data_IF_118201240913
#
_entry.id   IF_118201240913
#
_cell.length_a   1.000
_cell.length_b   1.000
_cell.length_c   1.000
_cell.angle_alpha   90.00
_cell.angle_beta   90.00
_cell.angle_gamma   90.00
#
_symmetry.space_group_name_H-M   'P 1'
#
loop_
_entity.id
_entity.type
_entity.pdbx_description
1 polymer ?
#
# COMPACT_ATOMS: atom_id res chain seq x y z
N UNK A 1 1.13 -9.40 11.49
CA UNK A 1 -0.66 -9.56 11.47
C UNK A 1 -1.24 -9.16 10.46
N UNK A 2 -2.00 -9.95 9.66
CA UNK A 2 -2.87 -9.05 8.54
C UNK A 2 -4.20 -8.38 8.67
N UNK A 3 -3.85 -7.71 7.71
CA UNK A 3 -5.40 -6.46 7.42
C UNK A 3 -6.73 -7.23 7.79
N UNK A 4 -6.86 -8.50 7.56
CA UNK A 4 -8.32 -9.50 8.10
C UNK A 4 -8.42 -8.76 9.15
N UNK A 5 -7.40 -8.41 10.16
CA UNK A 5 -7.60 -8.13 11.72
C UNK A 5 -7.54 -6.62 11.70
N UNK A 6 -7.07 -5.69 10.56
CA UNK A 6 -7.68 -4.43 10.82
C UNK A 6 -8.70 -3.99 11.10
N UNK A 7 -9.54 -4.92 10.38
CA UNK A 7 -11.13 -4.70 10.36
C UNK A 7 -11.90 -4.11 12.38
N UNK A 8 -10.97 -4.49 13.13
CA UNK A 8 -11.46 -4.36 14.63
C UNK A 8 -10.32 -2.99 14.97
N UNK A 9 -10.00 -1.74 14.09
CA UNK A 9 -9.72 -0.49 14.04
C UNK A 9 -10.35 -0.30 12.89
N UNK A 10 -11.09 -0.17 12.09
CA UNK A 10 -11.65 0.07 11.24
C UNK A 10 -12.25 1.57 11.52
N UNK A 11 -12.60 1.30 12.19
CA UNK A 11 -13.54 3.30 13.03
C UNK A 11 -12.30 4.17 12.69
N UNK A 12 -11.29 3.86 12.81
CA UNK A 12 -10.09 4.71 13.14
C UNK A 12 -9.32 4.99 11.98
N UNK A 13 -9.17 4.29 10.92
CA UNK A 13 -8.42 4.02 9.66
C UNK A 13 -9.37 5.16 8.87
N UNK A 14 -11.29 4.79 8.77
CA UNK A 14 -11.44 5.10 7.47
C UNK A 14 -12.61 6.65 8.16
N UNK A 15 -13.05 6.84 9.28
CA UNK A 15 -13.53 7.73 10.06
C UNK A 15 -13.09 8.74 10.93
N UNK A 16 -11.42 8.29 11.09
CA UNK A 16 -10.63 9.27 12.01
C UNK A 16 -9.70 9.72 11.26
N UNK A 17 -8.61 8.50 10.57
CA UNK A 17 -8.09 8.95 9.78
C UNK A 17 -8.14 9.48 8.53
N UNK A 18 -9.07 8.74 7.48
CA UNK A 18 -8.88 9.34 6.19
C UNK A 18 -9.58 10.87 6.06
N UNK A 19 -10.39 11.23 7.33
CA UNK A 19 -11.19 12.01 7.22
C UNK A 19 -10.71 13.61 7.83
N UNK A 20 -9.70 12.90 8.84
CA UNK A 20 -9.37 13.88 9.65
C UNK A 20 -8.70 15.63 9.02
N UNK A 21 -7.44 15.41 7.98
CA UNK A 21 -7.47 16.80 7.41
C UNK A 21 -8.81 17.56 6.19
N UNK A 22 -9.34 17.08 5.70
CA UNK A 22 -11.03 17.62 6.00
C UNK A 22 -11.70 17.75 6.81
N UNK A 23 -11.86 17.37 7.53
CA UNK A 23 -12.79 17.80 9.14
C UNK A 23 -12.22 18.90 9.74
N UNK A 24 -10.90 18.88 9.31
CA UNK A 24 -10.09 20.05 10.26
C UNK A 24 -10.13 21.69 9.19
N UNK A 25 -10.59 21.05 8.11
CA UNK A 25 -10.43 22.36 7.22
C UNK A 25 -9.27 22.88 6.74
N UNK A 26 -8.48 21.30 6.93
CA UNK A 26 -6.60 21.53 6.13
C UNK A 26 -5.95 21.83 7.32
N UNK A 27 -6.36 21.92 8.46
CA UNK A 27 -5.25 22.63 9.61
C UNK A 27 -4.49 21.34 10.20
N UNK A 28 -5.18 20.16 10.35
CA UNK A 28 -4.86 19.29 11.21
C UNK A 28 -4.40 17.73 10.21
N UNK A 29 -2.93 17.75 9.85
CA UNK A 29 -2.90 16.40 8.94
C UNK A 29 -2.60 15.05 10.10
N UNK A 30 -2.48 13.74 9.12
CA UNK A 30 -2.64 12.66 9.68
C UNK A 30 -1.70 11.81 8.97
N UNK A 31 -0.33 12.29 9.54
CA UNK A 31 0.98 11.19 9.10
C UNK A 31 0.68 10.10 9.95
N UNK A 32 0.30 8.80 9.08
CA UNK A 32 -0.11 7.63 10.10
C UNK A 32 0.18 6.54 8.72
N UNK A 33 1.08 5.83 8.32
CA UNK A 33 1.25 4.27 7.57
C UNK A 33 1.02 3.40 8.14
N UNK A 34 -0.38 3.02 7.69
CA UNK A 34 -1.19 2.02 7.66
C UNK A 34 -0.48 0.66 7.01
N UNK A 35 0.69 -0.71 7.89
CA UNK A 35 1.19 -1.26 6.74
C UNK A 35 0.70 -3.13 7.26
N UNK A 36 0.35 -3.79 6.78
CA UNK A 36 0.55 -5.87 7.15
C UNK A 36 -0.01 -6.44 5.63
N UNK A 37 0.33 -7.76 5.84
CA UNK A 37 0.03 -8.62 4.78
C UNK A 37 -1.74 -8.80 4.52
N UNK A 38 -1.92 -8.50 2.96
CA UNK A 38 -3.00 -8.27 2.82
C UNK A 38 -3.34 -9.62 1.61
N UNK A 39 -4.39 -9.71 1.24
CA UNK A 39 -4.62 -11.05 0.14
C UNK A 39 -4.19 -12.35 0.57
N UNK A 40 -4.19 -12.96 -0.02
CA UNK A 40 -3.96 -15.15 -0.14
C UNK A 40 -2.55 -15.35 0.16
N UNK A 41 -2.63 -16.17 1.36
CA UNK A 41 -1.54 -16.92 2.05
C UNK A 41 -1.60 -18.30 2.18
N UNK A 42 -0.55 -19.23 1.79
CA UNK A 42 -0.41 -20.71 1.72
C UNK A 42 -1.17 -21.33 2.86
N UNK A 43 -2.44 -21.89 3.08
CA UNK A 43 -3.02 -22.70 3.97
C UNK A 43 -3.55 -22.48 4.87
N UNK A 44 -3.78 -20.92 4.75
CA UNK A 44 -4.50 -19.74 6.47
C UNK A 44 -5.70 -19.84 6.32
N UNK A 45 -6.30 -20.54 4.96
CA UNK A 45 -8.23 -20.04 5.05
C UNK A 45 -8.79 -18.58 4.98
N UNK A 46 -10.00 -18.53 5.88
CA UNK A 46 -10.89 -17.75 5.49
C UNK A 46 -10.41 -16.25 6.27
N UNK A 47 -9.40 -16.22 6.97
CA UNK A 47 -9.54 -15.27 7.82
C UNK A 47 -7.99 -14.92 7.64
N UNK A 48 -7.31 -15.02 7.29
CA UNK A 48 -5.55 -14.90 6.61
C UNK A 48 -5.77 -14.64 5.16
N UNK A 49 -6.57 -14.85 3.90
CA UNK A 49 -6.93 -14.37 2.91
C UNK A 49 -7.41 -13.38 1.97
N UNK A 50 -8.26 -12.60 3.09
CA UNK A 50 -8.92 -11.25 2.07
C UNK A 50 -7.99 -10.54 1.51
N UNK A 51 -8.57 -9.83 0.25
CA UNK A 51 -7.79 -8.77 -0.38
C UNK A 51 -8.54 -7.54 -0.42
N UNK A 52 -8.53 -6.27 0.09
CA UNK A 52 -8.99 -5.35 1.15
C UNK A 52 -8.30 -3.46 0.26
N UNK A 53 -7.49 -4.07 -0.92
CA UNK A 53 -7.44 -3.23 -1.81
C UNK A 53 -8.35 -1.91 -2.75
N UNK A 54 -9.61 -3.08 -3.16
CA UNK A 54 -10.17 -2.41 -3.86
C UNK A 54 -11.61 -1.46 -3.00
N UNK A 55 -11.70 -1.95 -1.23
CA UNK A 55 -12.35 -1.61 -0.46
C UNK A 55 -11.60 0.04 0.02
N UNK A 56 -10.75 -0.17 0.81
CA UNK A 56 -9.71 0.76 1.07
C UNK A 56 -9.51 2.00 0.17
N UNK A 57 -9.52 1.62 -1.05
CA UNK A 57 -8.82 2.07 -2.55
C UNK A 57 -10.41 3.02 -3.00
N UNK A 58 -11.24 2.80 -2.35
CA UNK A 58 -12.69 3.26 -2.90
C UNK A 58 -13.00 4.41 -1.34
N UNK A 59 -12.14 4.40 -0.09
CA UNK A 59 -12.78 5.29 0.91
C UNK A 59 -11.42 6.84 0.89
N UNK A 60 -12.25 7.76 0.47
CA UNK A 60 -11.86 9.17 -0.03
C UNK A 60 -11.10 9.43 1.18
N UNK A 61 -10.06 10.23 1.20
CA UNK A 61 -8.93 10.62 2.15
C UNK A 61 -7.69 9.77 2.42
N UNK A 62 -8.25 8.54 2.10
CA UNK A 62 -6.99 7.07 2.13
C UNK A 62 -5.87 6.69 1.13
N UNK A 63 -4.25 7.57 0.72
CA UNK A 63 -3.73 6.55 0.03
C UNK A 63 -3.52 5.15 0.40
N UNK A 64 -3.55 4.29 -0.77
CA UNK A 64 -3.78 3.13 -1.00
C UNK A 64 -2.82 2.25 -1.94
N UNK A 65 -1.84 1.75 -1.32
CA UNK A 65 -1.09 0.76 -2.67
C UNK A 65 -0.42 -0.40 -1.89
N UNK A 66 -0.22 -1.45 -3.16
CA UNK A 66 0.05 -2.85 -2.91
C UNK A 66 1.43 -2.66 -3.67
N UNK A 67 2.67 -3.12 -3.17
CA UNK A 67 3.63 -3.04 -3.70
C UNK A 67 4.40 -4.57 -4.27
N UNK A 68 4.97 -4.53 -5.59
CA UNK A 68 4.94 -6.54 -6.07
C UNK A 68 6.46 -6.53 -6.11
N UNK A 69 7.33 -5.64 -6.07
CA UNK A 69 8.60 -6.21 -6.27
C UNK A 69 9.27 -5.20 -4.91
N UNK A 70 10.63 -6.25 -4.53
CA UNK A 70 11.41 -5.12 -3.93
C UNK A 70 11.71 -3.65 -3.95
N UNK A 71 11.73 -3.52 -5.13
CA UNK A 71 12.02 -1.79 -5.27
C UNK A 71 10.43 -1.15 -4.90
N UNK A 72 9.50 -1.50 -5.58
CA UNK A 72 8.34 -0.93 -5.10
C UNK A 72 8.44 -1.13 -3.62
N UNK A 73 8.44 -2.17 -2.95
CA UNK A 73 7.94 -2.05 -1.28
C UNK A 73 9.45 -1.26 -0.96
N UNK A 74 10.69 -0.96 -1.02
CA UNK A 74 11.31 0.19 -0.75
C UNK A 74 10.86 1.35 -0.86
N UNK A 75 10.90 1.60 -2.19
CA UNK A 75 10.12 2.77 -2.70
C UNK A 75 8.70 3.55 -2.12
N UNK A 76 7.72 2.72 -2.41
CA UNK A 76 6.48 3.10 -2.00
C UNK A 76 6.43 3.02 -0.56
N UNK A 77 7.07 2.19 0.36
CA UNK A 77 7.01 2.68 1.58
C UNK A 77 7.56 3.61 2.67
N UNK A 78 8.73 4.05 2.08
CA UNK A 78 9.31 5.14 2.00
C UNK A 78 8.14 6.44 1.68
N UNK A 79 7.79 6.31 0.50
CA UNK A 79 6.93 7.80 0.32
C UNK A 79 5.86 7.31 1.18
N UNK A 80 5.21 6.10 1.72
CA UNK A 80 3.98 6.52 2.48
C UNK A 80 4.15 7.12 3.95
N UNK A 81 5.73 6.72 4.46
CA UNK A 81 5.84 7.13 5.67
C UNK A 81 6.66 9.00 5.98
N UNK A 82 7.10 8.78 4.46
CA UNK A 82 6.95 10.83 4.04
C UNK A 82 6.05 11.80 3.88
N UNK A 83 4.79 10.80 3.92
CA UNK A 83 3.34 11.53 3.10
C UNK A 83 2.86 11.81 4.50
N UNK A 84 2.33 13.21 4.20
CA UNK A 84 1.49 13.77 5.40
C UNK A 84 0.16 13.60 5.36
N UNK A 85 -0.43 12.64 4.91
CA UNK A 85 -1.92 12.23 4.48
C UNK A 85 -1.32 10.21 5.04
N UNK A 86 -2.96 10.09 5.65
CA UNK A 86 -3.36 8.69 6.11
C UNK A 86 -2.68 7.73 4.37
N UNK A 87 -1.75 6.74 4.52
CA UNK A 87 -1.16 5.84 3.79
C UNK A 87 -1.42 4.24 4.48
N UNK A 88 -2.17 3.17 3.52
CA UNK A 88 -2.42 1.95 3.59
C UNK A 88 -1.29 1.19 2.46
N UNK A 89 -0.79 0.75 3.15
CA UNK A 89 0.12 -0.39 2.22
C UNK A 89 -0.36 -1.87 2.50
N UNK A 90 -0.09 -2.64 1.39
CA UNK A 90 -0.89 -3.99 0.98
C UNK A 90 0.07 -4.98 0.84
N UNK A 91 0.68 -5.32 1.38
CA UNK A 91 1.69 -6.22 1.39
C UNK A 91 1.47 -7.34 0.95
N UNK A 92 2.21 -8.16 -0.32
CA UNK A 92 1.35 -9.78 -0.23
C UNK A 92 2.56 -10.52 0.54
N UNK A 93 2.06 -11.36 1.41
CA UNK A 93 2.46 -12.22 2.26
C UNK A 93 3.62 -13.19 1.25
N UNK A 94 3.25 -13.96 0.52
CA UNK A 94 3.75 -14.69 -0.22
C UNK A 94 5.35 -14.24 -0.99
N UNK A 95 5.24 -12.70 -1.24
CA UNK A 95 5.80 -12.21 -1.77
C UNK A 95 7.49 -11.78 -0.86
N UNK A 96 7.61 -11.99 0.15
CA UNK A 96 8.05 -11.23 1.58
C UNK A 96 9.69 -12.66 1.68
N UNK A 97 9.36 -13.76 0.97
CA UNK A 97 10.80 -15.04 0.54
C UNK A 97 11.12 -14.34 -0.92
N UNK A 98 10.65 -13.56 -1.49
CA UNK A 98 10.62 -14.03 -3.20
C UNK A 98 12.25 -12.35 -2.84
N UNK A 99 13.06 -13.11 -3.84
CA UNK A 99 14.25 -12.02 -4.58
C UNK A 99 13.58 -11.76 -5.56
N UNK A 100 13.75 -10.45 -6.08
CA UNK A 100 13.79 -9.11 -6.81
C UNK A 100 15.13 -8.34 -7.18
N UNK A 101 15.30 -8.70 -8.80
CA UNK A 101 16.34 -7.41 -9.15
C UNK A 101 16.18 -6.21 -8.34
N UNK A 102 16.96 -5.57 -8.18
CA UNK A 102 17.27 -3.92 -7.37
C UNK A 102 18.28 -2.96 -8.73
N UNK A 103 17.71 -2.30 -9.30
CA UNK A 103 18.21 -0.84 -9.83
C UNK A 103 19.44 0.14 -9.12
N UNK A 104 20.53 0.24 -9.43
CA UNK A 104 21.31 1.34 -8.72
C UNK A 104 20.56 2.49 -7.89
N UNK A 105 19.13 2.75 -8.64
CA UNK A 105 18.95 4.12 -7.93
C UNK A 105 17.79 3.37 -6.84
N UNK A 106 17.53 2.41 -7.24
CA UNK A 106 16.64 1.68 -6.01
C UNK A 106 17.80 0.99 -4.87
N UNK A 107 18.81 1.05 -4.82
CA UNK A 107 19.23 0.73 -3.54
C UNK A 107 20.26 1.73 -2.87
N UNK A 108 19.78 3.87 -3.52
CA UNK A 108 19.89 4.17 -3.09
C UNK A 108 19.32 4.95 -1.65
N UNK A 109 19.77 5.28 -0.72
CA UNK A 109 18.79 5.21 0.93
C UNK A 109 17.53 6.55 0.41
N UNK A 110 17.87 7.64 -0.04
CA UNK A 110 16.55 8.17 -0.42
C UNK A 110 15.70 7.76 -1.59
N UNK A 111 15.62 6.86 -2.16
CA UNK A 111 14.90 6.28 -3.12
C UNK A 111 13.55 6.14 -2.63
N UNK A 112 12.57 6.86 -3.29
CA UNK A 112 11.21 6.63 -3.42
C UNK A 112 10.75 6.79 -4.22
N UNK A 113 9.17 5.98 -4.95
CA UNK A 113 8.45 5.94 -5.56
C UNK A 113 6.94 7.05 -5.41
N UNK A 114 6.78 7.77 -6.97
CA UNK A 114 5.90 8.61 -6.65
C UNK A 114 4.09 8.03 -7.07
N UNK A 115 3.70 8.52 -5.60
CA UNK A 115 2.03 8.30 -5.89
C UNK A 115 1.35 8.22 -6.50
N UNK A 116 0.31 7.54 -7.12
CA UNK A 116 -0.66 7.21 -8.53
C UNK A 116 -0.15 7.47 -9.80
N UNK A 117 1.22 6.78 -9.76
CA UNK A 117 1.70 6.61 -11.35
C UNK A 117 2.04 4.76 -11.12
N UNK A 118 1.79 4.63 -12.45
CA UNK A 118 1.59 2.91 -12.43
C UNK A 118 2.95 2.35 -13.18
N UNK A 119 3.33 1.68 -12.68
CA UNK A 119 4.91 0.92 -13.24
C UNK A 119 4.78 0.03 -14.61
N UNK A 120 5.53 -0.04 -15.50
CA UNK A 120 5.38 -0.99 -16.57
C UNK A 120 6.91 -2.12 -17.18
N UNK A 121 5.85 -3.07 -16.33
CA UNK A 121 6.97 -4.13 -16.09
C UNK A 121 7.18 -4.50 -17.17
N UNK A 122 6.35 -4.90 -18.60
CA UNK A 122 6.77 -5.34 -19.53
C UNK A 122 6.11 -4.60 -20.72
N UNK A 123 7.21 -3.77 -21.52
CA UNK A 123 6.47 -3.13 -22.72
C UNK A 123 5.90 -4.07 -24.04
N UNK A 124 5.03 -4.10 -24.90
CA UNK A 124 4.32 -4.47 -25.65
C UNK A 124 3.26 -3.55 -26.68
N UNK A 125 2.99 -4.22 -27.51
CA UNK A 125 1.98 -3.27 -28.59
C UNK A 125 0.45 -3.95 -28.80
N UNK A 126 0.23 -5.05 -28.69
CA UNK A 126 -0.21 -6.07 -29.36
C UNK A 126 -1.67 -6.33 -28.03
N UNK A 127 -1.37 -6.00 -26.91
CA UNK A 127 -2.14 -6.68 -25.20
C UNK A 127 -2.00 -5.04 -23.87
N UNK A 128 -2.82 -5.17 -23.54
CA UNK A 128 -2.56 -4.65 -22.18
C UNK A 128 -3.15 -5.38 -20.74
N UNK A 129 -2.10 -5.60 -20.35
CA UNK A 129 -1.91 -6.39 -19.00
C UNK A 129 -2.07 -5.77 -17.57
N UNK A 130 -3.58 -5.44 -16.97
CA UNK A 130 -3.09 -4.35 -15.79
C UNK A 130 -3.58 -5.54 -14.52
N UNK A 131 -2.67 -5.24 -13.81
CA UNK A 131 -2.66 -6.01 -12.38
C UNK A 131 -2.26 -5.38 -11.12
#
# INVERSE_FOLDING_TARGET
MTFNFAMQAIDQIVNSAAKTLYMSGGIQPCNITFRGPNGFAAGVGAQHSQDYSAWYGSIPGLKVVSPWSAEDAKGLMKAAIRDPNPVVVLENELLYGQTFPMSEAAQKDDFVIPFGKAKIERAGSDLTIVT
#
